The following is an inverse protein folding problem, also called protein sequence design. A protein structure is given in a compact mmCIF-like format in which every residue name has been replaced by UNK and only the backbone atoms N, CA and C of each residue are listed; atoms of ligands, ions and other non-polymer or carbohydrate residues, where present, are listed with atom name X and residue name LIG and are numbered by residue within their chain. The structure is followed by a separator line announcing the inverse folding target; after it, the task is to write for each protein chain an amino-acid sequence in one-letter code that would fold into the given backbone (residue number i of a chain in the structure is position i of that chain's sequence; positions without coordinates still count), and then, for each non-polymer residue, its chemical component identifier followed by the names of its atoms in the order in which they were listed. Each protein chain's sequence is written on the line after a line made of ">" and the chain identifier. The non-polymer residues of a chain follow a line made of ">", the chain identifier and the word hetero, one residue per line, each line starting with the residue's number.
data_IF_505470897088
#
_entry.id   IF_505470897088
#
_cell.length_a   1.000
_cell.length_b   1.000
_cell.length_c   1.000
_cell.angle_alpha   90.00
_cell.angle_beta   90.00
_cell.angle_gamma   90.00
#
_symmetry.space_group_name_H-M   'P 1'
#
loop_
_entity.id
_entity.type
_entity.pdbx_description
1 polymer ?
#
# COMPACT_ATOMS: atom_id res chain seq x y z
N UNK A 1 47.53 7.46 -16.58
CA UNK A 1 46.21 8.36 -15.89
C UNK A 1 44.79 7.92 -15.93
N UNK A 2 44.54 7.00 -16.89
CA UNK A 2 43.19 6.66 -16.79
C UNK A 2 43.20 5.25 -16.15
N UNK A 3 44.21 4.42 -15.63
CA UNK A 3 44.51 3.66 -14.94
C UNK A 3 43.85 3.78 -13.18
N UNK A 4 44.72 5.22 -12.66
CA UNK A 4 44.25 5.70 -11.15
C UNK A 4 42.98 6.38 -11.35
N UNK A 5 42.49 6.81 -11.87
CA UNK A 5 40.94 7.17 -12.26
C UNK A 5 40.19 6.06 -11.90
N UNK A 6 40.36 4.87 -12.90
CA UNK A 6 39.65 3.45 -12.84
C UNK A 6 39.47 3.14 -11.46
N UNK A 7 40.88 2.89 -11.18
CA UNK A 7 41.01 2.43 -9.57
C UNK A 7 39.86 3.28 -8.45
N UNK A 8 40.54 4.38 -8.77
CA UNK A 8 40.01 5.45 -7.36
C UNK A 8 38.22 5.49 -7.57
N UNK A 9 37.77 5.60 -8.95
CA UNK A 9 36.70 5.06 -8.88
C UNK A 9 35.60 3.83 -8.86
N UNK A 10 36.50 2.32 -9.04
CA UNK A 10 35.88 1.73 -8.68
C UNK A 10 35.63 1.64 -6.89
N UNK A 11 36.99 1.93 -5.95
CA UNK A 11 36.80 1.95 -4.64
C UNK A 11 35.86 2.75 -4.40
N UNK A 12 36.10 4.52 -5.02
CA UNK A 12 34.93 4.95 -4.73
C UNK A 12 33.03 4.29 -4.25
N UNK A 13 32.94 3.59 -5.50
CA UNK A 13 31.66 2.95 -5.82
C UNK A 13 31.62 1.33 -4.96
N UNK A 14 32.29 0.94 -4.38
CA UNK A 14 32.59 0.02 -3.22
C UNK A 14 32.54 0.38 -2.34
N UNK A 15 33.07 1.67 -1.67
CA UNK A 15 33.06 2.87 -0.60
C UNK A 15 31.48 3.32 -0.27
N UNK A 16 30.98 3.67 -1.06
CA UNK A 16 29.49 3.95 -1.22
C UNK A 16 28.27 2.97 -1.15
N UNK A 17 28.50 2.10 -2.04
CA UNK A 17 27.78 0.97 -1.44
C UNK A 17 28.01 0.26 -0.09
N UNK A 18 28.99 0.35 0.63
CA UNK A 18 29.61 0.05 2.22
C UNK A 18 29.02 1.07 2.72
N UNK A 19 28.94 2.20 2.93
CA UNK A 19 28.24 3.42 3.53
C UNK A 19 26.35 3.13 3.24
N UNK A 20 25.47 2.91 2.06
CA UNK A 20 24.61 2.86 1.58
C UNK A 20 23.82 1.50 2.38
N UNK A 21 24.65 0.38 2.54
CA UNK A 21 24.39 -0.61 2.99
C UNK A 21 23.40 -0.85 4.13
N UNK A 22 22.46 -1.26 4.05
CA UNK A 22 21.15 -1.22 5.10
C UNK A 22 20.83 -2.52 4.95
N UNK A 23 19.76 -3.26 6.16
CA UNK A 23 19.21 -4.16 6.53
C UNK A 23 17.92 -3.92 6.70
N UNK A 24 16.81 -4.69 5.73
CA UNK A 24 15.16 -4.37 6.67
C UNK A 24 15.20 -5.44 7.73
N UNK A 25 14.77 -5.21 8.97
CA UNK A 25 14.44 -6.32 9.74
C UNK A 25 12.56 -5.56 10.07
N UNK A 26 11.79 -7.25 9.57
CA UNK A 26 10.67 -6.79 10.03
C UNK A 26 9.97 -6.84 11.08
N UNK A 27 9.12 -6.34 11.78
CA UNK A 27 8.58 -6.34 13.20
C UNK A 27 7.97 -7.92 13.64
N UNK A 28 8.64 -8.64 14.48
CA UNK A 28 8.38 -9.96 14.85
C UNK A 28 7.52 -9.75 16.25
N UNK A 29 6.42 -10.38 16.29
CA UNK A 29 6.11 -10.44 17.94
C UNK A 29 6.65 -11.05 19.00
N UNK A 30 6.76 -10.44 20.03
CA UNK A 30 7.70 -11.02 21.16
C UNK A 30 6.73 -12.46 21.97
N UNK A 31 5.73 -11.80 22.08
CA UNK A 31 5.28 -12.85 23.29
C UNK A 31 3.65 -13.58 21.97
N UNK A 32 3.79 -14.50 21.77
CA UNK A 32 3.24 -15.48 20.97
C UNK A 32 1.91 -16.20 21.52
N UNK A 33 2.13 -16.18 23.17
CA UNK A 33 1.16 -16.79 24.03
C UNK A 33 -0.25 -16.91 23.85
N UNK A 34 -0.73 -15.71 23.48
CA UNK A 34 -2.09 -15.37 23.30
C UNK A 34 -2.92 -15.49 22.01
N UNK A 35 -3.84 -15.84 21.82
CA UNK A 35 -4.52 -15.92 20.91
C UNK A 35 -5.22 -14.34 20.48
N UNK A 36 -4.86 -14.60 18.93
CA UNK A 36 -4.80 -12.87 18.10
C UNK A 36 -5.78 -12.88 17.13
N UNK A 37 -6.95 -11.95 17.30
CA UNK A 37 -7.61 -11.73 16.43
C UNK A 37 -7.13 -11.89 14.79
N UNK A 38 -8.26 -11.46 14.00
CA UNK A 38 -7.64 -11.72 12.53
C UNK A 38 -7.51 -10.05 12.48
N UNK A 39 -6.07 -9.74 11.74
CA UNK A 39 -5.44 -8.18 11.07
C UNK A 39 -6.26 -7.62 10.21
N UNK A 40 -7.19 -8.47 9.77
CA UNK A 40 -7.73 -7.60 8.38
C UNK A 40 -7.56 -6.17 7.21
N UNK A 41 -7.10 -5.62 6.79
CA UNK A 41 -6.66 -4.29 6.54
C UNK A 41 -7.90 -4.06 5.29
N UNK A 42 -8.13 -3.08 5.85
CA UNK A 42 -9.62 -2.14 4.30
C UNK A 42 -8.47 -0.66 4.11
N UNK A 43 -8.40 -1.06 2.61
CA UNK A 43 -7.20 0.63 1.93
C UNK A 43 -8.32 1.05 1.05
N UNK A 44 -8.48 2.52 1.56
CA UNK A 44 -9.70 3.32 0.95
C UNK A 44 -8.57 3.94 -0.09
N UNK A 45 -8.88 4.17 -1.82
CA UNK A 45 -8.45 4.85 -2.77
C UNK A 45 -9.10 6.13 -3.14
N UNK A 46 -8.56 7.20 -3.54
CA UNK A 46 -8.82 8.75 -3.45
C UNK A 46 -9.82 8.23 -4.82
N UNK A 47 -10.51 7.47 -4.77
CA UNK A 47 -11.65 8.06 -6.20
C UNK A 47 -12.68 6.58 -5.34
N UNK A 48 -12.95 6.50 -4.27
CA UNK A 48 -14.06 5.39 -3.77
C UNK A 48 -13.62 3.80 -3.90
N UNK A 49 -12.87 3.36 -4.05
CA UNK A 49 -12.66 1.91 -4.39
C UNK A 49 -11.78 2.10 -3.18
N UNK A 50 -12.02 0.58 -2.78
CA UNK A 50 -11.98 -0.19 -1.64
C UNK A 50 -10.50 -1.83 -1.88
N UNK A 51 -9.63 -1.70 -1.21
CA UNK A 51 -9.48 -3.15 -0.92
C UNK A 51 -9.47 -3.47 0.08
N UNK A 52 -9.62 -4.87 0.00
CA UNK A 52 -10.04 -5.78 1.72
C UNK A 52 -8.83 -6.50 1.74
N UNK A 53 -7.57 -6.76 2.51
CA UNK A 53 -6.53 -7.85 2.66
C UNK A 53 -6.85 -8.56 3.80
N UNK A 54 -7.33 -9.94 3.51
CA UNK A 54 -7.90 -10.36 4.92
C UNK A 54 -6.35 -11.31 5.04
N UNK A 55 -6.28 -10.97 6.44
CA UNK A 55 -4.62 -11.41 6.84
C UNK A 55 -4.82 -11.90 8.38
N UNK A 56 -3.81 -12.46 8.78
CA UNK A 56 -2.99 -12.35 10.18
C UNK A 56 -2.52 -11.16 10.73
N UNK A 57 -2.51 -11.07 11.92
CA UNK A 57 -2.28 -9.85 12.83
C UNK A 57 -0.70 -9.81 12.21
N UNK A 58 -0.18 -10.97 12.53
CA UNK A 58 1.30 -10.53 12.46
C UNK A 58 1.82 -10.58 10.70
N UNK A 59 1.23 -10.81 9.78
CA UNK A 59 1.16 -9.95 8.55
C UNK A 59 0.72 -9.02 7.89
N UNK A 60 -0.33 -8.44 8.92
CA UNK A 60 -0.91 -7.09 8.62
C UNK A 60 0.04 -6.04 9.73
N UNK A 61 0.86 -6.84 10.61
CA UNK A 61 1.37 -5.73 11.57
C UNK A 61 2.92 -5.53 10.51
N UNK A 62 3.48 -6.42 9.55
CA UNK A 62 4.44 -6.76 9.11
C UNK A 62 4.64 -5.71 8.07
N UNK A 63 3.26 -5.61 7.51
CA UNK A 63 3.69 -4.81 5.68
C UNK A 63 2.78 -3.56 5.92
N UNK A 64 1.75 -3.51 7.00
CA UNK A 64 0.90 -2.15 6.94
C UNK A 64 1.39 -1.13 8.29
N UNK A 65 1.18 -1.85 9.38
CA UNK A 65 1.43 -1.51 10.61
C UNK A 65 2.68 -1.08 10.67
N UNK A 66 4.35 -1.81 9.83
CA UNK A 66 5.23 -1.63 10.53
C UNK A 66 5.72 -0.19 10.32
N UNK A 67 6.75 0.48 11.58
CA UNK A 67 7.40 1.41 11.14
C UNK A 67 8.70 1.33 10.49
N UNK A 68 8.85 1.65 9.37
CA UNK A 68 9.93 1.20 8.69
C UNK A 68 11.00 1.70 9.07
N UNK A 69 11.66 0.91 10.09
CA UNK A 69 13.01 1.60 10.59
C UNK A 69 13.97 0.70 9.74
N UNK A 70 14.68 1.80 8.52
CA UNK A 70 16.08 0.94 8.01
C UNK A 70 16.94 0.83 8.82
N UNK A 71 17.67 -0.38 9.00
CA UNK A 71 19.28 -0.70 10.12
C UNK A 71 20.39 -0.40 8.87
N UNK A 72 20.83 0.83 9.08
CA UNK A 72 21.78 0.89 8.17
C UNK A 72 23.39 0.04 8.64
N UNK A 73 23.91 -0.74 7.76
CA UNK A 73 25.31 -1.14 8.60
C UNK A 73 25.84 0.09 9.22
N UNK A 74 26.02 1.78 9.26
CA UNK A 74 27.15 2.46 9.55
C UNK A 74 25.98 3.15 9.84
N UNK A 75 25.67 2.98 11.00
CA UNK A 75 25.01 3.45 12.74
C UNK A 75 25.56 4.94 13.41
N UNK A 76 27.14 4.96 13.41
CA UNK A 76 28.00 6.04 13.33
C UNK A 76 28.31 6.84 12.92
N UNK A 77 27.56 8.24 13.40
CA UNK A 77 27.51 9.63 12.58
C UNK A 77 28.87 10.00 11.88
N UNK A 78 30.06 9.84 13.22
CA UNK A 78 31.33 10.29 12.89
C UNK A 78 31.61 9.25 11.74
N UNK A 79 31.71 7.93 11.59
CA UNK A 79 32.09 6.94 10.85
C UNK A 79 31.95 7.59 9.14
N UNK A 80 30.36 7.68 9.51
CA UNK A 80 30.18 8.66 8.60
C UNK A 80 30.50 9.29 7.18
N UNK A 81 30.56 10.68 8.24
CA UNK A 81 31.58 11.85 7.84
C UNK A 81 33.02 11.57 7.57
N UNK A 82 33.78 10.61 7.60
CA UNK A 82 34.97 10.46 7.50
C UNK A 82 34.75 9.42 6.13
N UNK A 83 33.65 8.66 6.08
CA UNK A 83 33.39 8.00 4.60
C UNK A 83 33.36 8.59 3.77
N UNK A 84 32.42 9.91 4.10
CA UNK A 84 32.11 10.59 2.73
C UNK A 84 33.22 11.42 2.63
N UNK A 85 33.75 11.89 3.49
CA UNK A 85 35.16 13.09 3.10
C UNK A 85 36.39 11.99 2.29
N UNK A 86 36.38 10.81 2.36
CA UNK A 86 37.25 9.82 1.53
C UNK A 86 36.92 9.85 0.48
N UNK A 87 35.17 9.56 0.19
CA UNK A 87 34.40 9.45 -0.64
C UNK A 87 35.08 10.51 -1.85
N UNK A 88 34.57 11.69 -1.55
CA UNK A 88 34.58 12.85 -2.03
C UNK A 88 36.04 13.42 -2.84
N UNK A 89 37.01 12.89 -1.56
CA UNK A 89 38.43 12.93 -2.10
C UNK A 89 38.65 12.01 -3.15
N UNK A 90 38.38 10.83 -3.19
CA UNK A 90 38.36 9.89 -4.17
C UNK A 90 38.04 10.33 -5.38
N UNK A 91 36.62 10.59 -5.70
CA UNK A 91 35.88 11.22 -6.80
C UNK A 91 36.56 12.65 -7.37
N UNK A 92 36.91 12.95 -6.71
CA UNK A 92 37.60 14.66 -7.18
C UNK A 92 38.88 14.14 -7.54
N UNK A 93 39.81 13.06 -7.00
CA UNK A 93 40.87 12.39 -7.80
C UNK A 93 40.68 11.76 -8.52
N UNK A 94 39.84 10.94 -8.97
CA UNK A 94 39.59 10.48 -10.32
C UNK A 94 38.79 11.17 -11.04
N UNK A 95 37.98 12.29 -10.99
CA UNK A 95 37.86 13.18 -12.02
C UNK A 95 38.77 14.17 -12.59
N UNK A 96 39.80 14.42 -11.86
CA UNK A 96 41.17 14.99 -11.86
C UNK A 96 41.70 13.83 -13.00
N UNK A 97 41.89 12.79 -12.69
CA UNK A 97 43.16 11.55 -13.10
C UNK A 97 42.71 11.18 -14.82
N UNK A 98 41.12 11.32 -14.77
CA UNK A 98 40.42 10.94 -16.09
C UNK A 98 40.52 12.71 -17.24
N UNK A 99 40.56 13.85 -16.65
CA UNK A 99 40.03 14.95 -17.52
C UNK A 99 41.86 14.66 -18.09
N UNK A 100 42.46 14.37 -17.60
CA UNK A 100 44.29 14.45 -18.02
C UNK A 100 44.56 13.48 -18.49
N UNK A 101 43.53 12.39 -18.75
CA UNK A 101 43.83 11.36 -19.91
C UNK A 101 43.48 11.72 -21.74
N UNK A 102 43.96 10.34 -22.21
CA UNK A 102 43.56 10.60 -24.19
C UNK A 102 42.06 10.54 -24.22
N UNK A 103 42.15 11.25 -24.77
CA UNK A 103 40.46 11.31 -25.32
C UNK A 103 39.95 10.17 -25.83
N UNK A 104 40.60 9.53 -26.47
CA UNK A 104 40.18 7.97 -27.10
C UNK A 104 39.57 7.09 -25.33
N UNK A 105 40.24 6.80 -24.44
CA UNK A 105 39.43 6.50 -22.92
C UNK A 105 38.57 7.26 -22.48
N UNK A 106 38.69 8.73 -22.72
CA UNK A 106 37.65 9.50 -22.43
C UNK A 106 36.00 9.33 -23.21
N UNK A 107 36.37 8.76 -24.10
CA UNK A 107 35.32 8.42 -24.87
C UNK A 107 34.61 6.91 -24.94
N UNK A 108 35.64 6.42 -24.28
CA UNK A 108 35.20 4.93 -23.55
C UNK A 108 34.99 4.72 -22.17
N UNK A 109 35.06 5.58 -21.33
CA UNK A 109 34.72 5.51 -19.96
C UNK A 109 33.21 6.79 -20.64
N UNK A 110 33.05 7.52 -21.25
CA UNK A 110 31.52 8.59 -21.37
C UNK A 110 30.45 6.94 -22.31
N UNK A 111 30.94 6.49 -22.83
CA UNK A 111 29.90 5.61 -23.61
C UNK A 111 29.78 4.55 -22.41
N UNK A 112 30.83 3.69 -21.45
CA UNK A 112 30.35 2.92 -20.70
C UNK A 112 29.43 3.29 -19.81
N UNK A 113 29.63 4.62 -19.52
CA UNK A 113 28.56 5.23 -18.54
C UNK A 113 27.28 5.28 -19.30
N UNK A 114 26.62 5.79 -20.68
CA UNK A 114 25.80 5.81 -21.33
C UNK A 114 25.49 4.59 -21.27
N UNK A 115 26.16 3.02 -21.31
CA UNK A 115 25.84 1.66 -21.73
C UNK A 115 25.24 1.35 -20.10
N UNK A 116 25.60 2.04 -18.67
CA UNK A 116 25.16 1.28 -17.48
C UNK A 116 23.59 1.96 -17.67
N UNK A 117 23.90 3.50 -18.04
CA UNK A 117 22.25 4.21 -17.69
C UNK A 117 21.18 3.49 -18.18
N UNK A 118 21.28 3.11 -19.73
CA UNK A 118 20.82 2.13 -20.30
C UNK A 118 20.32 1.10 -19.41
N UNK A 119 21.02 0.33 -19.24
CA UNK A 119 20.52 -0.44 -18.44
C UNK A 119 19.97 -0.46 -17.06
N UNK A 120 20.23 0.57 -16.31
CA UNK A 120 19.57 0.74 -15.29
C UNK A 120 18.21 0.89 -15.79
N UNK A 121 17.67 1.86 -16.97
CA UNK A 121 16.55 2.19 -17.18
C UNK A 121 15.92 1.70 -18.01
N UNK A 122 16.44 -0.17 -18.11
CA UNK A 122 16.04 -1.19 -19.00
C UNK A 122 15.61 -1.81 -17.74
N UNK A 123 16.28 -1.74 -16.52
CA UNK A 123 15.78 -2.56 -15.49
C UNK A 123 14.92 -2.18 -14.62
N UNK A 124 14.97 -0.32 -14.43
CA UNK A 124 13.58 0.15 -13.88
C UNK A 124 12.40 0.29 -14.83
N UNK A 125 12.36 -0.38 -16.47
CA UNK A 125 11.52 -0.53 -16.87
C UNK A 125 10.85 -2.22 -16.22
N UNK A 126 11.45 -2.47 -16.26
CA UNK A 126 10.91 -4.05 -15.38
C UNK A 126 9.69 -4.47 -14.73
N UNK A 127 8.70 -4.87 -14.61
CA UNK A 127 7.36 -4.62 -14.07
C UNK A 127 8.03 -4.83 -12.78
N UNK A 128 7.62 -4.24 -11.83
CA UNK A 128 7.51 -4.46 -10.34
C UNK A 128 7.28 -5.92 -9.74
N UNK A 129 6.63 -6.94 -9.98
CA UNK A 129 6.50 -8.28 -9.87
C UNK A 129 8.16 -8.80 -9.92
N UNK A 130 8.94 -8.23 -10.66
CA UNK A 130 9.94 -8.81 -10.52
C UNK A 130 11.23 -8.51 -9.48
N UNK A 131 10.90 -6.65 -9.15
CA UNK A 131 11.76 -6.39 -8.31
C UNK A 131 11.21 -6.68 -6.31
N UNK A 132 10.20 -7.14 -6.51
CA UNK A 132 9.85 -7.95 -5.10
C UNK A 132 10.14 -9.41 -5.39
N UNK A 133 10.37 -9.65 -3.99
CA UNK A 133 10.02 -11.14 -4.15
C UNK A 133 9.27 -11.50 -3.06
N UNK A 134 8.34 -11.71 -3.53
CA UNK A 134 6.70 -12.12 -2.44
C UNK A 134 6.66 -13.93 -2.09
N UNK A 135 7.89 -14.37 -2.34
CA UNK A 135 7.67 -15.69 -2.20
C UNK A 135 7.43 -16.27 -0.59
N UNK A 136 7.29 -15.26 0.46
CA UNK A 136 7.66 -15.47 2.11
C UNK A 136 5.62 -15.81 2.15
N UNK A 137 5.18 -15.28 1.55
CA UNK A 137 3.43 -14.78 1.29
C UNK A 137 2.79 -15.74 0.35
N UNK A 138 1.68 -16.18 1.16
CA UNK A 138 0.96 -17.17 0.11
C UNK A 138 -0.65 -15.85 0.54
N UNK A 139 -0.03 -16.02 -1.24
CA UNK A 139 -1.80 -14.61 -1.72
C UNK A 139 -2.47 -15.55 -2.21
N UNK A 140 -3.73 -15.68 -1.14
CA UNK A 140 -4.91 -16.46 -2.34
C UNK A 140 -6.19 -15.13 -2.76
N UNK A 141 -6.69 -15.21 -3.90
CA UNK A 141 -7.79 -13.95 -4.37
C UNK A 141 -8.82 -14.32 -3.38
N UNK A 142 -9.60 -13.89 -3.48
CA UNK A 142 -10.75 -13.78 -3.42
C UNK A 142 -11.82 -12.37 -4.16
N UNK A 143 -12.87 -13.32 -4.67
CA UNK A 143 -13.85 -12.24 -5.13
C UNK A 143 -15.36 -12.66 -4.88
N UNK A 144 -16.28 -11.12 -5.30
CA UNK A 144 -17.29 -11.68 -5.03
C UNK A 144 -18.42 -12.10 -5.67
N UNK A 145 -19.57 -12.36 -5.76
CA UNK A 145 -20.73 -13.28 -6.61
C UNK A 145 -20.94 -12.60 -7.73
N UNK A 146 -20.78 -10.99 -7.89
CA UNK A 146 -20.87 -10.39 -8.56
C UNK A 146 -19.25 -9.07 -9.45
N UNK A 147 -18.57 -10.00 -8.89
CA UNK A 147 -17.04 -9.99 -9.52
C UNK A 147 -16.72 -9.86 -10.74
N UNK A 148 -16.48 -9.45 -11.93
CA UNK A 148 -15.75 -9.34 -13.42
C UNK A 148 -14.38 -10.28 -13.22
N UNK A 149 -14.70 -11.60 -13.91
CA UNK A 149 -13.32 -12.37 -13.46
C UNK A 149 -12.62 -12.09 -14.83
N UNK A 150 -12.64 -10.97 -15.75
CA UNK A 150 -11.60 -11.17 -16.43
C UNK A 150 -10.74 -9.94 -16.54
N UNK A 151 -11.20 -9.58 -15.32
CA UNK A 151 -10.21 -8.17 -15.57
C UNK A 151 -8.96 -9.00 -14.35
N UNK A 152 -7.97 -8.45 -13.88
CA UNK A 152 -7.00 -8.74 -12.87
C UNK A 152 -7.48 -8.16 -11.91
N UNK A 153 -7.72 -9.39 -10.36
CA UNK A 153 -7.68 -8.60 -8.92
C UNK A 153 -9.37 -8.94 -8.71
N UNK A 154 -9.90 -9.60 -9.93
CA UNK A 154 -11.49 -9.85 -9.87
C UNK A 154 -12.24 -8.60 -9.27
N UNK A 155 -12.34 -7.37 -9.53
CA UNK A 155 -13.19 -6.28 -9.45
C UNK A 155 -14.70 -6.67 -9.36
N UNK A 156 -15.05 -6.44 -8.33
CA UNK A 156 -16.53 -6.06 -8.33
C UNK A 156 -17.12 -4.72 -8.62
N UNK A 157 -17.51 -4.45 -9.60
CA UNK A 157 -17.74 -3.06 -10.00
C UNK A 157 -18.53 -2.41 -9.38
N UNK A 158 -19.05 -1.11 -8.84
CA UNK A 158 -19.46 -0.56 -8.22
C UNK A 158 -20.20 1.10 -8.69
N UNK A 159 -21.50 1.23 -9.15
CA UNK A 159 -21.85 2.87 -10.17
C UNK A 159 -21.95 3.68 -8.30
N UNK A 160 -22.11 3.51 -7.30
CA UNK A 160 -22.24 4.25 -6.49
C UNK A 160 -20.92 3.81 -5.20
N UNK A 161 -20.49 5.01 -4.22
CA UNK A 161 -19.49 4.77 -3.28
C UNK A 161 -20.55 4.16 -2.61
N UNK A 162 -21.68 4.31 -1.90
CA UNK A 162 -22.46 3.15 -1.11
C UNK A 162 -22.38 2.24 -1.01
N UNK A 163 -22.24 1.37 -2.73
CA UNK A 163 -22.66 -0.16 -2.62
C UNK A 163 -20.79 -0.17 -2.69
N UNK A 164 -20.10 0.57 -3.03
CA UNK A 164 -18.63 0.14 -3.29
C UNK A 164 -18.45 0.10 -1.29
N UNK A 165 -18.81 0.75 -0.64
CA UNK A 165 -18.65 0.52 0.94
C UNK A 165 -19.82 -0.56 1.40
N UNK A 166 -20.70 -0.65 1.04
CA UNK A 166 -21.61 -2.05 1.01
C UNK A 166 -20.93 -3.43 1.21
N UNK A 167 -20.32 -3.62 -0.21
CA UNK A 167 -19.86 -4.80 -0.38
C UNK A 167 -18.29 -4.62 0.27
N UNK A 168 -17.67 -3.33 1.01
CA UNK A 168 -16.45 -3.78 1.81
C UNK A 168 -17.05 -4.10 3.04
N UNK A 169 -18.59 -3.59 3.68
CA UNK A 169 -18.56 -4.29 5.17
C UNK A 169 -19.26 -5.71 4.65
N UNK A 170 -19.53 -5.79 3.89
CA UNK A 170 -20.54 -7.33 3.57
C UNK A 170 -18.90 -8.39 3.60
N UNK A 171 -17.74 -8.04 2.92
CA UNK A 171 -16.44 -9.18 3.23
C UNK A 171 -15.72 -8.58 4.48
N UNK A 172 -15.68 -7.41 5.07
CA UNK A 172 -15.21 -7.51 6.38
C UNK A 172 -15.44 -7.46 7.63
N UNK A 173 -17.30 -7.64 7.55
CA UNK A 173 -17.97 -7.85 8.66
C UNK A 173 -17.84 -7.04 9.82
N UNK A 174 -17.12 -5.83 10.05
CA UNK A 174 -16.98 -4.63 10.51
C UNK A 174 -16.81 -3.25 9.76
N UNK A 175 -17.42 -2.07 10.48
CA UNK A 175 -17.86 -1.02 10.81
C UNK A 175 -16.53 0.05 11.60
N UNK A 176 -16.03 -0.70 12.49
CA UNK A 176 -15.35 0.02 13.11
C UNK A 176 -14.20 1.14 11.90
N UNK A 177 -13.67 1.05 11.43
CA UNK A 177 -12.61 1.11 10.15
C UNK A 177 -13.44 2.25 9.78
N UNK A 178 -14.68 2.41 9.36
CA UNK A 178 -15.04 3.25 8.80
C UNK A 178 -15.16 4.70 9.26
N UNK A 179 -15.07 4.21 10.90
CA UNK A 179 -15.71 5.43 11.97
C UNK A 179 -14.10 5.65 11.96
N UNK A 180 -13.08 5.39 12.27
CA UNK A 180 -11.11 5.55 12.68
C UNK A 180 -10.82 6.25 11.08
N UNK A 181 -11.56 5.86 10.03
CA UNK A 181 -10.73 6.15 8.88
C UNK A 181 -11.81 7.85 8.51
N UNK A 182 -12.56 8.14 8.85
CA UNK A 182 -13.82 9.16 8.37
C UNK A 182 -14.38 8.93 7.13
N UNK A 183 -14.47 7.30 6.81
CA UNK A 183 -15.01 7.42 5.21
C UNK A 183 -16.36 7.96 4.74
N UNK A 184 -17.03 7.80 6.30
CA UNK A 184 -18.17 8.40 5.75
C UNK A 184 -18.64 9.54 6.72
N UNK A 185 -19.85 10.85 6.08
CA UNK A 185 -20.13 11.38 7.21
C UNK A 185 -20.36 11.08 8.54
N UNK A 186 -20.43 11.29 9.76
CA UNK A 186 -20.98 11.15 11.41
C UNK A 186 -21.86 12.05 10.96
N UNK A 187 -23.23 11.52 10.38
CA UNK A 187 -24.63 12.10 10.69
C UNK A 187 -25.88 11.08 11.34
N UNK A 188 -26.69 11.17 11.98
CA UNK A 188 -27.64 10.19 12.59
C UNK A 188 -27.77 9.03 11.00
N UNK A 189 -28.08 9.93 10.06
CA UNK A 189 -28.91 9.08 8.79
C UNK A 189 -27.17 8.00 8.62
N UNK A 190 -26.13 8.05 8.54
CA UNK A 190 -25.18 7.42 8.01
C UNK A 190 -24.99 6.29 9.37
N UNK A 191 -25.11 6.70 10.46
CA UNK A 191 -24.74 5.91 11.80
C UNK A 191 -25.87 5.11 11.97
N UNK A 192 -26.71 5.35 11.22
CA UNK A 192 -28.52 4.18 11.25
C UNK A 192 -28.10 3.34 10.17
N UNK A 193 -27.76 3.86 9.19
CA UNK A 193 -27.27 3.21 7.80
C UNK A 193 -26.14 2.26 7.74
N UNK A 194 -25.01 2.23 8.69
CA UNK A 194 -23.97 1.85 8.72
C UNK A 194 -24.80 0.14 9.93
N UNK A 195 -25.58 0.64 11.11
CA UNK A 195 -25.81 -0.43 11.43
C UNK A 195 -26.80 -1.07 11.05
N UNK A 196 -27.60 -1.06 10.27
CA UNK A 196 -28.09 -1.86 9.00
C UNK A 196 -27.35 -2.45 8.28
N UNK A 197 -26.34 -2.07 7.76
CA UNK A 197 -25.73 -3.05 6.72
C UNK A 197 -24.56 -3.95 7.74
N UNK A 198 -24.45 -3.57 8.91
CA UNK A 198 -23.63 -4.32 9.67
C UNK A 198 -24.52 -5.47 10.02
N UNK A 199 -25.98 -5.36 10.16
CA UNK A 199 -27.00 -6.46 10.57
C UNK A 199 -27.00 -7.28 9.39
N UNK A 200 -27.17 -6.91 8.23
CA UNK A 200 -27.15 -7.64 6.98
C UNK A 200 -25.95 -8.36 6.17
N UNK A 201 -24.77 -7.97 6.74
CA UNK A 201 -23.50 -8.93 6.62
C UNK A 201 -23.31 -9.44 7.60
N UNK A 202 -23.97 -9.78 8.80
CA UNK A 202 -23.60 -10.81 9.59
C UNK A 202 -24.04 -12.37 9.46
N UNK A 203 -25.14 -12.08 8.10
CA UNK A 203 -25.81 -13.56 7.22
C UNK A 203 -25.37 -13.92 6.17
N UNK A 204 -23.76 -13.29 6.19
CA UNK A 204 -23.50 -13.96 4.76
C UNK A 204 -22.60 -14.69 4.90
N UNK A 205 -22.52 -15.41 4.18
CA UNK A 205 -21.66 -16.82 3.91
C UNK A 205 -21.11 -17.30 2.73
N UNK A 206 -19.68 -18.05 3.00
CA UNK A 206 -18.94 -18.24 1.76
C UNK A 206 -20.03 -18.97 0.73
N UNK A 207 -20.17 -18.30 -0.76
CA UNK A 207 -20.64 -18.83 -2.00
C UNK A 207 -20.67 -20.52 -1.53
N UNK A 208 -21.42 -21.57 -1.50
CA UNK A 208 -21.32 -22.89 -2.20
C UNK A 208 -20.83 -22.91 -3.82
N UNK A 209 -20.66 -22.10 -4.29
CA UNK A 209 -20.57 -21.92 -5.89
C UNK A 209 -18.84 -21.01 -6.09
N UNK A 210 -17.81 -21.55 -6.28
CA UNK A 210 -16.83 -21.42 -6.95
C UNK A 210 -17.04 -20.86 -8.25
N UNK A 211 -16.87 -19.72 -8.49
CA UNK A 211 -16.69 -18.60 -9.93
C UNK A 211 -15.73 -19.30 -10.54
N UNK A 212 -14.26 -19.77 -10.00
CA UNK A 212 -13.22 -20.12 -10.69
C UNK A 212 -12.62 -21.07 -9.43
N UNK A 213 -11.97 -21.86 -9.97
CA UNK A 213 -11.49 -23.51 -9.50
C UNK A 213 -10.23 -22.73 -8.05
N UNK A 214 -10.43 -22.52 -6.80
CA UNK A 214 -9.91 -22.15 -5.84
C UNK A 214 -10.02 -20.40 -5.70
N UNK A 215 -10.75 -20.16 -5.62
CA UNK A 215 -10.68 -18.27 -5.54
C UNK A 215 -12.28 -18.39 -4.77
N UNK A 216 -11.61 -17.95 -3.78
CA UNK A 216 -13.35 -18.40 -2.59
C UNK A 216 -13.93 -17.21 -2.75
N UNK A 217 -15.48 -17.24 -3.40
CA UNK A 217 -16.56 -16.34 -3.74
C UNK A 217 -17.41 -16.32 -2.57
N UNK A 218 -17.37 -14.85 -2.24
CA UNK A 218 -18.82 -14.22 -1.37
C UNK A 218 -19.90 -13.84 -1.99
N UNK A 219 -20.67 -14.28 -1.54
CA UNK A 219 -22.36 -14.07 -2.09
C UNK A 219 -22.33 -12.78 -1.15
N UNK A 220 -22.92 -11.95 -1.96
CA UNK A 220 -23.58 -10.18 -2.04
C UNK A 220 -25.40 -10.47 -1.47
N UNK A 221 -25.27 -9.98 -0.29
CA UNK A 221 -26.92 -10.01 -0.04
C UNK A 221 -27.66 -9.04 -1.20
N UNK A 222 -29.18 -9.48 -1.37
CA UNK A 222 -30.04 -8.49 -2.07
C UNK A 222 -30.81 -7.29 -0.96
N UNK A 223 -29.74 -6.58 -1.16
CA UNK A 223 -30.03 -5.57 0.07
C UNK A 223 -29.43 -4.32 -0.95
N UNK A 224 -30.72 -3.35 -0.91
CA UNK A 224 -30.36 -1.97 -1.88
C UNK A 224 -29.61 -1.01 -0.82
N UNK A 225 -28.43 -0.79 -1.44
CA UNK A 225 -27.32 -0.02 -0.54
C UNK A 225 -27.97 1.87 -0.13
N UNK A 226 -28.51 1.66 -1.66
CA UNK A 226 -28.55 3.42 -2.31
C UNK A 226 -29.77 3.77 -1.27
N UNK A 227 -31.01 2.74 -1.80
CA UNK A 227 -32.05 3.14 -1.77
C UNK A 227 -32.54 3.22 -0.24
N UNK A 228 -31.78 2.50 0.57
CA UNK A 228 -31.67 3.04 1.99
C UNK A 228 -30.95 4.22 2.59
N UNK A 229 -30.12 4.42 2.03
CA UNK A 229 -29.65 5.71 2.28
C UNK A 229 -30.55 6.62 2.07
N UNK A 230 -30.97 6.92 1.10
CA UNK A 230 -32.15 7.70 0.38
C UNK A 230 -32.63 7.85 1.24
N UNK A 231 -33.28 6.78 1.79
CA UNK A 231 -35.01 6.51 2.63
C UNK A 231 -34.06 7.46 4.43
N UNK A 232 -33.38 6.92 4.43
CA UNK A 232 -32.55 7.46 5.54
C UNK A 232 -32.36 8.80 5.73
N UNK A 233 -31.78 10.18 4.22
CA UNK A 233 -31.90 10.95 4.33
C UNK A 233 -32.75 11.64 4.15
N UNK A 234 -33.56 11.45 3.58
CA UNK A 234 -34.81 12.17 3.48
C UNK A 234 -35.76 12.41 4.55
N UNK A 235 -35.92 11.47 5.37
CA UNK A 235 -35.97 11.07 6.94
C UNK A 235 -35.68 12.30 7.71
N UNK A 236 -34.40 12.18 8.03
CA UNK A 236 -33.34 13.36 8.66
C UNK A 236 -33.38 14.50 8.28
N UNK A 237 -33.79 14.69 6.74
CA UNK A 237 -34.01 16.29 6.26
C UNK A 237 -35.68 16.71 6.86
N UNK A 238 -36.50 15.90 6.68
CA UNK A 238 -38.21 16.49 7.28
C UNK A 238 -37.71 16.40 8.87
N UNK A 239 -36.92 16.14 9.26
CA UNK A 239 -36.83 16.07 10.71
C UNK A 239 -35.86 17.49 10.97
N UNK A 240 -35.25 18.23 10.40
CA UNK A 240 -34.57 18.96 10.32
C UNK A 240 -35.25 20.32 10.11
N UNK A 241 -36.30 20.02 8.98
CA UNK A 241 -37.50 20.62 8.19
C UNK A 241 -38.51 21.33 9.34
N UNK A 242 -38.35 19.97 10.08
CA UNK A 242 -39.93 20.28 11.57
C UNK A 242 -39.30 21.11 12.61
N UNK A 243 -37.60 20.63 12.97
CA UNK A 243 -36.96 21.07 14.05
C UNK A 243 -36.77 23.04 13.51
N UNK A 244 -36.45 23.97 12.38
CA UNK A 244 -36.20 24.44 12.17
C UNK A 244 -37.70 25.22 12.24
N UNK A 245 -39.31 24.79 11.50
CA UNK A 245 -39.79 24.82 11.85
C UNK A 245 -40.74 25.33 12.97
N UNK A 246 -40.69 24.42 14.47
CA UNK A 246 -40.70 24.82 15.24
C UNK A 246 -39.91 25.78 15.95
N UNK A 247 -38.52 25.65 15.56
CA UNK A 247 -37.75 26.55 16.56
C UNK A 247 -37.92 28.57 16.07
N UNK A 248 -38.71 28.74 14.53
CA UNK A 248 -39.00 30.08 14.26
C UNK A 248 -40.24 30.34 15.28
N UNK A 249 -41.21 29.50 16.10
CA UNK A 249 -42.74 29.83 16.88
C UNK A 249 -41.97 30.00 17.81
N UNK A 250 -40.98 29.64 18.19
CA UNK A 250 -40.51 30.17 19.79
C UNK A 250 -39.72 31.57 20.18
N UNK A 251 -39.42 32.29 19.07
CA UNK A 251 -39.10 33.49 18.97
C UNK A 251 -39.83 34.87 18.89
#
# INVERSE_FOLDING_TARGET
>A
MSIIATVLLSLLTSLIGYGNKWTLELPKRRHKTSKVPRGDVVIRYPKGSFLIVQCEEDVARELYFAPGSINYLLTHGPAYRILSLVGTMMLMGGVICLANAQIQVQIAWAGSYMLLGAAYWIVAALPAKMHWDTSCYAVENECLSDSNMDMKGYPSENDTFTQAIWKTIVVSKNIEWINRSAACPNTPAWRQWLREAKACSGDVRLSDYEKKPGVRTWEVPDWDPQAALIALLNEEANKDDKKSREGIEEV
#
